data_IF_136032977422
#
_entry.id   IF_136032977422
#
_cell.length_a   1.000
_cell.length_b   1.000
_cell.length_c   1.000
_cell.angle_alpha   90.00
_cell.angle_beta   90.00
_cell.angle_gamma   90.00
#
_symmetry.space_group_name_H-M   'P 1'
#
loop_
_entity.id
_entity.type
_entity.pdbx_description
1 polymer ?
#
# COMPACT_ATOMS: atom_id res chain seq x y z
N UNK A 1 -7.28 -10.23 20.76
CA UNK A 1 -7.70 -10.75 19.43
C UNK A 1 -8.30 -8.93 18.55
N UNK A 2 -7.67 -9.01 17.07
CA UNK A 2 -8.46 -8.05 16.30
C UNK A 2 -8.85 -8.63 15.65
N UNK A 3 -10.04 -8.01 15.57
CA UNK A 3 -11.26 -7.61 14.36
C UNK A 3 -11.08 -6.90 13.14
N UNK A 4 -10.88 -7.14 12.16
CA UNK A 4 -10.69 -6.98 10.62
C UNK A 4 -11.86 -6.81 10.34
N UNK A 5 -12.45 -5.70 9.54
CA UNK A 5 -13.52 -6.17 8.75
C UNK A 5 -13.13 -5.74 7.35
N UNK A 6 -13.62 -6.15 6.25
CA UNK A 6 -13.26 -5.97 5.00
C UNK A 6 -13.47 -4.99 4.53
N UNK A 7 -14.48 -3.78 5.40
CA UNK A 7 -14.70 -2.34 4.82
C UNK A 7 -13.41 -1.64 5.25
N UNK A 8 -12.84 -1.73 6.17
CA UNK A 8 -11.65 -1.24 6.99
C UNK A 8 -10.41 -1.83 6.18
N UNK A 9 -9.87 -2.86 5.97
CA UNK A 9 -9.13 -3.40 4.53
C UNK A 9 -9.46 -2.86 3.41
N UNK A 10 -10.55 -2.95 2.73
CA UNK A 10 -10.54 -2.37 1.11
C UNK A 10 -10.71 -0.89 1.56
N UNK A 11 -11.30 -0.25 2.34
CA UNK A 11 -11.02 1.37 2.67
C UNK A 11 -9.66 1.51 2.77
N UNK A 12 -8.15 0.77 3.27
CA UNK A 12 -7.20 0.45 3.72
C UNK A 12 -6.58 0.81 2.22
N UNK A 13 -7.16 -0.40 1.22
CA UNK A 13 -6.40 -0.67 -0.43
C UNK A 13 -6.79 0.64 -0.91
N UNK A 14 -7.98 1.03 -0.81
CA UNK A 14 -8.61 2.61 -1.65
C UNK A 14 -7.57 3.43 -1.31
N UNK A 15 -6.98 3.78 0.02
CA UNK A 15 -6.62 5.28 0.41
C UNK A 15 -5.20 4.91 -0.20
N UNK A 16 -4.44 3.46 -0.15
CA UNK A 16 -3.07 3.26 -0.84
C UNK A 16 -3.14 3.29 -2.24
N UNK A 17 -3.76 2.93 -2.62
CA UNK A 17 -4.16 3.19 -4.13
C UNK A 17 -3.88 4.89 -4.82
N UNK A 18 -5.00 5.62 -3.94
CA UNK A 18 -5.35 6.88 -4.33
C UNK A 18 -3.62 7.41 -4.15
N UNK A 19 -2.93 7.45 -2.92
CA UNK A 19 -1.88 7.69 -2.76
C UNK A 19 -1.01 7.33 -3.60
N UNK A 20 -0.82 6.14 -4.32
CA UNK A 20 0.14 5.81 -5.26
C UNK A 20 -0.06 6.86 -6.94
N UNK A 21 -1.34 7.05 -7.05
CA UNK A 21 -1.73 7.50 -8.48
C UNK A 21 -1.44 8.78 -8.24
N UNK A 22 -1.93 9.90 -7.11
CA UNK A 22 -1.89 11.44 -7.04
C UNK A 22 -0.61 11.72 -6.27
N UNK A 23 0.53 10.84 -5.53
CA UNK A 23 1.88 11.20 -5.29
C UNK A 23 2.94 10.17 -5.73
N UNK A 24 3.13 10.16 -6.68
CA UNK A 24 3.91 8.70 -7.01
C UNK A 24 5.17 9.42 -6.67
N UNK A 25 5.26 10.99 -7.05
CA UNK A 25 7.22 11.76 -6.89
C UNK A 25 7.09 11.56 -5.12
N UNK A 26 6.29 11.92 -4.09
CA UNK A 26 6.67 12.04 -2.97
C UNK A 26 7.37 10.51 -2.50
N UNK A 27 6.26 9.59 -2.31
CA UNK A 27 6.73 8.32 -2.58
C UNK A 27 7.89 7.76 -2.85
N UNK A 28 7.99 8.14 -4.52
CA UNK A 28 9.72 8.19 -4.82
C UNK A 28 10.92 8.28 -3.95
N UNK A 29 10.41 9.84 -3.36
CA UNK A 29 11.26 10.26 -2.73
C UNK A 29 11.69 9.69 -0.69
N UNK A 30 10.53 9.28 -0.62
CA UNK A 30 10.79 8.72 0.70
C UNK A 30 11.02 7.52 0.49
N UNK A 31 10.92 6.78 -0.61
CA UNK A 31 11.82 5.27 -1.44
C UNK A 31 12.92 5.72 -0.85
N UNK A 32 13.95 7.17 -1.65
CA UNK A 32 14.80 7.13 -2.30
C UNK A 32 15.26 7.42 -1.00
N UNK A 33 15.22 8.50 0.05
CA UNK A 33 15.37 8.54 1.40
C UNK A 33 15.83 6.72 2.44
N UNK A 34 14.64 6.21 2.18
CA UNK A 34 14.60 5.12 3.42
C UNK A 34 15.65 4.05 2.65
N UNK A 35 15.63 3.62 0.92
CA UNK A 35 16.86 3.33 0.50
C UNK A 35 18.49 3.19 0.91
N UNK A 36 18.44 4.80 0.79
CA UNK A 36 19.88 5.13 1.47
C UNK A 36 20.33 5.01 2.57
N UNK A 37 18.99 5.01 3.32
CA UNK A 37 19.16 4.97 5.00
C UNK A 37 19.08 3.36 5.93
N UNK A 38 18.43 2.72 5.14
CA UNK A 38 18.29 1.25 5.86
C UNK A 38 18.97 0.10 4.96
N UNK A 39 18.88 0.36 3.19
CA UNK A 39 19.44 -0.29 2.59
C UNK A 39 21.36 0.04 2.17
N UNK A 40 22.06 1.13 2.57
CA UNK A 40 22.52 2.07 1.79
C UNK A 40 22.76 1.67 -0.06
N UNK A 41 21.56 1.77 -0.36
CA UNK A 41 21.49 1.82 -1.67
C UNK A 41 21.28 2.94 -2.31
N UNK A 42 21.46 3.28 -3.88
CA UNK A 42 21.26 4.60 -4.37
C UNK A 42 19.52 4.15 -5.22
N UNK A 43 18.60 4.81 -5.31
CA UNK A 43 17.88 4.81 -6.01
C UNK A 43 17.19 5.52 -6.70
N UNK A 44 17.97 5.29 -8.59
CA UNK A 44 17.66 6.45 -9.18
C UNK A 44 15.91 6.36 -9.77
N UNK A 45 15.21 7.21 -9.96
CA UNK A 45 13.64 6.91 -10.04
C UNK A 45 13.89 7.49 -11.60
N UNK A 46 13.23 7.02 -12.71
CA UNK A 46 12.88 7.51 -13.71
C UNK A 46 11.13 7.59 -14.19
N UNK A 47 10.94 8.08 -15.08
CA UNK A 47 9.43 8.31 -15.57
C UNK A 47 8.65 6.71 -15.85
N UNK A 48 9.71 5.62 -16.03
CA UNK A 48 9.14 4.17 -16.51
C UNK A 48 8.54 3.70 -14.96
N UNK A 49 9.47 4.19 -13.72
CA UNK A 49 8.97 4.13 -12.13
C UNK A 49 8.54 4.67 -11.79
N UNK A 50 7.82 5.94 -12.09
CA UNK A 50 6.67 6.89 -11.73
C UNK A 50 5.42 5.56 -12.12
N UNK A 51 5.43 5.21 -13.79
CA UNK A 51 4.15 4.83 -14.19
C UNK A 51 4.04 3.55 -13.03
N UNK A 52 5.07 2.89 -13.30
CA UNK A 52 4.96 1.51 -12.16
C UNK A 52 3.93 2.10 -10.50
N UNK A 53 4.34 2.63 -10.27
CA UNK A 53 4.01 3.22 -9.10
C UNK A 53 2.45 3.71 -9.18
N UNK A 54 2.28 3.88 -10.05
CA UNK A 54 1.00 4.74 -10.91
C UNK A 54 0.28 3.07 -11.03
N UNK A 55 0.65 2.09 -11.69
CA UNK A 55 0.11 1.28 -12.07
C UNK A 55 -0.25 -0.19 -10.83
N UNK A 56 0.76 0.13 -10.17
CA UNK A 56 0.84 -0.49 -8.40
C UNK A 56 -0.35 0.52 -7.81
N UNK A 57 -0.99 1.53 -7.93
CA UNK A 57 -1.95 2.84 -7.40
C UNK A 57 -3.18 1.61 -7.84
N UNK A 58 -3.18 1.56 -9.05
CA UNK A 58 -4.32 1.33 -9.88
C UNK A 58 -5.10 -0.20 -9.23
N UNK A 59 -3.86 -1.01 -8.91
CA UNK A 59 -4.19 -2.74 -8.86
C UNK A 59 -4.90 -2.60 -7.20
N UNK A 60 -3.94 -2.23 -6.55
CA UNK A 60 -4.61 -1.53 -5.44
C UNK A 60 -5.28 -1.22 -5.42
N UNK A 61 -6.44 0.21 -6.04
CA UNK A 61 -7.89 0.23 -5.90
C UNK A 61 -8.50 -0.39 -6.41
N UNK A 62 -8.09 -1.17 -7.36
CA UNK A 62 -8.75 -2.12 -7.65
C UNK A 62 -9.54 -3.92 -6.52
N UNK A 63 -8.23 -3.93 -6.16
CA UNK A 63 -8.69 -4.77 -4.72
C UNK A 63 -9.53 -4.18 -4.20
N UNK A 64 -9.02 -2.55 -3.31
CA UNK A 64 -9.36 -2.33 -2.58
C UNK A 64 -11.28 -1.91 -2.73
N UNK A 65 -11.56 -1.44 -4.26
CA UNK A 65 -13.31 -1.69 -4.40
C UNK A 65 -13.83 -3.28 -4.30
N UNK A 66 -13.11 -4.13 -5.01
CA UNK A 66 -13.74 -5.27 -4.59
C UNK A 66 -13.64 -5.97 -3.33
N UNK A 67 -12.90 -5.75 -2.92
CA UNK A 67 -12.94 -6.43 -0.99
C UNK A 67 -13.71 -5.04 0.13
N UNK A 68 -13.76 -4.05 -0.22
CA UNK A 68 -14.98 -3.11 0.47
C UNK A 68 -16.20 -3.73 0.97
N UNK A 69 -16.51 -3.52 0.02
CA UNK A 69 -18.22 -4.01 -0.35
C UNK A 69 -18.66 -5.52 0.62
N UNK A 70 -17.29 -6.34 0.81
CA UNK A 70 -17.44 -7.97 0.97
C UNK A 70 -18.54 -8.30 2.61
N UNK A 71 -18.66 -7.43 3.19
CA UNK A 71 -19.42 -7.12 5.11
C UNK A 71 -18.72 -8.45 5.50
N UNK A 72 -17.64 -8.75 5.45
CA UNK A 72 -16.87 -10.11 6.32
C UNK A 72 -16.22 -9.48 7.40
N UNK A 73 -15.89 -9.82 8.20
CA UNK A 73 -14.63 -9.66 9.62
C UNK A 73 -14.31 -11.25 9.61
N UNK A 74 -13.06 -10.85 9.06
CA UNK A 74 -12.07 -11.60 9.78
C UNK A 74 -11.18 -11.60 11.24
N UNK A 75 -11.31 -12.82 11.86
CA UNK A 75 -10.77 -12.58 13.11
C UNK A 75 -9.35 -13.18 13.08
N UNK A 76 -8.57 -12.59 13.41
CA UNK A 76 -6.87 -12.89 13.61
C UNK A 76 -6.60 -12.89 14.92
N UNK A 77 -6.42 -14.30 15.62
CA UNK A 77 -5.24 -14.08 17.07
C UNK A 77 -4.12 -14.34 16.75
N UNK A 78 -3.90 -13.24 17.02
CA UNK A 78 -2.27 -12.97 17.31
C UNK A 78 -1.70 -13.50 18.74
N UNK A 79 -1.57 -14.86 18.01
CA UNK A 79 -0.20 -15.37 19.34
C UNK A 79 0.85 -14.74 19.56
N UNK A 80 0.82 -14.47 20.46
CA UNK A 80 2.13 -13.51 20.99
C UNK A 80 3.20 -14.42 21.62
N UNK A 81 4.14 -15.28 20.84
CA UNK A 81 4.81 -15.92 20.82
C UNK A 81 5.98 -15.05 21.90
N UNK A 82 6.07 -15.71 23.06
CA UNK A 82 6.94 -14.77 24.11
C UNK A 82 8.37 -15.31 23.37
#
# INVERSE_FOLDING_TARGET
>A
MVRLDTATVGGGFVLAGLTHLLAPRPLLAVARRAYRQVLAAEFDGDERTERRVRAVGLVLLAIGTVVAPARRSISIVLEKSR
#
